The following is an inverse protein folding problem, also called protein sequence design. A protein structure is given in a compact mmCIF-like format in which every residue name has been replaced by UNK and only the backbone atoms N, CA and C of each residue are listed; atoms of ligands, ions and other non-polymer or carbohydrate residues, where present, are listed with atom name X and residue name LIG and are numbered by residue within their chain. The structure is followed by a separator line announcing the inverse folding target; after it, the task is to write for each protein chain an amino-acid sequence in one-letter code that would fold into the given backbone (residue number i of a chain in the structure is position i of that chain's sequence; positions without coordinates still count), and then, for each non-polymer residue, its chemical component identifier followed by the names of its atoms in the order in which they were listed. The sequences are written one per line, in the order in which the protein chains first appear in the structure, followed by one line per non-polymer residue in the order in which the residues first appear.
data_IF_556796409554
#
_entry.id   IF_556796409554
#
_cell.length_a   1.000
_cell.length_b   1.000
_cell.length_c   1.000
_cell.angle_alpha   90.00
_cell.angle_beta   90.00
_cell.angle_gamma   90.00
#
_symmetry.space_group_name_H-M   'P 1'
#
loop_
_entity.id
_entity.type
_entity.pdbx_description
1 polymer ?
#
# COMPACT_ATOMS: atom_id res chain seq x y z
N UNK A 1 -24.28 32.29 6.45
CA UNK A 1 -23.05 32.32 6.09
C UNK A 1 -22.94 30.67 6.68
N UNK A 2 -23.56 29.43 5.64
CA UNK A 2 -23.64 28.54 5.94
C UNK A 2 -22.72 27.56 4.47
N UNK A 3 -21.09 27.40 4.74
CA UNK A 3 -20.59 26.82 3.99
C UNK A 3 -21.46 25.28 3.46
N UNK A 4 -21.74 24.92 2.17
CA UNK A 4 -22.00 23.62 2.22
C UNK A 4 -21.16 22.93 2.10
N UNK A 5 -21.04 21.77 2.74
CA UNK A 5 -19.95 20.88 3.20
C UNK A 5 -20.13 19.71 2.02
N UNK A 6 -20.16 20.50 0.48
CA UNK A 6 -19.47 19.53 -0.57
C UNK A 6 -18.02 18.92 -0.60
N UNK A 7 -18.21 17.68 -0.04
CA UNK A 7 -17.01 16.60 -0.50
C UNK A 7 -16.11 17.51 -1.36
N UNK A 8 -14.94 17.90 -1.26
CA UNK A 8 -13.79 18.62 -1.98
C UNK A 8 -13.43 17.14 -3.46
N UNK A 9 -13.02 17.83 -4.21
CA UNK A 9 -12.49 16.94 -5.32
C UNK A 9 -11.87 15.60 -4.51
N UNK A 10 -12.41 14.14 -4.51
CA UNK A 10 -11.92 12.98 -3.54
C UNK A 10 -12.38 12.55 -3.21
N UNK A 11 -13.39 12.61 -2.58
CA UNK A 11 -14.41 11.87 -1.64
C UNK A 11 -14.89 10.18 -2.54
N UNK A 12 -15.18 10.79 -3.91
CA UNK A 12 -15.52 9.31 -5.01
C UNK A 12 -15.13 8.26 -4.85
N UNK A 13 -13.98 8.14 -4.45
CA UNK A 13 -13.18 6.73 -4.74
C UNK A 13 -12.29 6.75 -3.74
N UNK A 14 -11.51 5.26 -3.56
CA UNK A 14 -11.09 4.68 -2.69
C UNK A 14 -9.90 3.47 -3.33
N UNK A 15 -8.60 4.19 -2.82
CA UNK A 15 -7.31 3.63 -3.12
C UNK A 15 -7.33 1.67 -2.48
N UNK A 16 -7.88 0.82 -2.63
CA UNK A 16 -7.18 -0.10 -2.14
C UNK A 16 -6.42 -1.16 -2.74
N UNK A 17 -5.36 -1.24 -1.91
CA UNK A 17 -3.87 -2.38 -2.05
C UNK A 17 -3.81 -3.34 -1.31
N UNK A 18 -4.07 -4.84 -2.17
CA UNK A 18 -4.25 -6.20 -1.43
C UNK A 18 -2.38 -6.41 -1.42
N UNK A 19 -2.16 -6.79 -0.42
CA UNK A 19 -0.67 -7.00 -0.24
C UNK A 19 -0.77 -8.89 0.77
N UNK A 20 -0.49 -9.82 -0.21
CA UNK A 20 -0.56 -10.67 0.75
C UNK A 20 1.11 -10.68 1.46
N UNK A 21 0.94 -12.19 2.14
CA UNK A 21 2.08 -11.80 3.13
C UNK A 21 3.58 -11.99 2.66
N UNK A 22 4.24 -10.73 2.84
CA UNK A 22 5.51 -10.39 2.26
C UNK A 22 6.71 -11.83 2.13
N UNK A 23 6.77 -12.69 2.98
CA UNK A 23 7.51 -14.03 3.03
C UNK A 23 7.51 -14.40 1.92
N UNK A 24 5.89 -14.87 1.52
CA UNK A 24 5.43 -15.97 1.01
C UNK A 24 5.72 -14.94 -0.37
N UNK A 25 6.39 -13.49 -0.66
CA UNK A 25 5.99 -12.95 -1.89
C UNK A 25 7.25 -13.15 -2.74
N UNK A 26 6.80 -13.09 -4.49
CA UNK A 26 8.40 -13.27 -5.01
C UNK A 26 8.68 -14.01 -4.95
N UNK A 27 8.58 -15.31 -4.91
CA UNK A 27 9.05 -16.69 -5.01
C UNK A 27 10.09 -16.32 -6.18
N UNK A 28 9.69 -16.69 -7.31
CA UNK A 28 10.76 -16.02 -8.59
C UNK A 28 12.18 -16.11 -8.41
N UNK A 29 11.94 -14.71 -7.24
CA UNK A 29 13.35 -14.23 -6.83
C UNK A 29 14.46 -15.17 -5.99
N UNK A 30 13.46 -15.97 -5.22
CA UNK A 30 13.97 -16.80 -4.14
C UNK A 30 15.66 -17.75 -4.81
N UNK A 31 15.92 -17.73 -6.52
CA UNK A 31 17.24 -18.21 -6.37
C UNK A 31 18.37 -17.41 -6.34
N UNK A 32 18.70 -15.58 -6.04
CA UNK A 32 18.98 -14.73 -5.70
C UNK A 32 18.78 -13.78 -4.37
N UNK A 33 17.88 -14.47 -4.26
CA UNK A 33 17.32 -13.57 -2.97
C UNK A 33 17.02 -14.69 -1.64
N UNK A 34 17.70 -14.32 -0.11
CA UNK A 34 17.32 -15.32 0.84
C UNK A 34 15.71 -14.88 1.23
N UNK A 35 14.88 -15.61 2.01
CA UNK A 35 13.57 -15.35 2.67
C UNK A 35 13.88 -13.89 2.98
N UNK A 36 14.58 -13.58 3.86
CA UNK A 36 14.43 -12.01 4.97
C UNK A 36 15.15 -10.98 3.57
N UNK A 37 15.33 -11.00 2.44
CA UNK A 37 15.74 -9.77 1.88
C UNK A 37 14.87 -9.74 0.61
N UNK A 38 14.09 -11.08 0.86
CA UNK A 38 13.11 -10.86 -0.12
C UNK A 38 11.54 -10.16 0.19
N UNK A 39 11.37 -10.52 1.92
CA UNK A 39 10.72 -9.75 2.45
C UNK A 39 10.63 -8.47 2.63
N UNK A 40 12.02 -8.39 2.77
CA UNK A 40 12.27 -6.52 3.05
C UNK A 40 11.86 -5.72 1.60
N UNK A 41 12.57 -6.33 0.60
CA UNK A 41 12.22 -5.95 -1.01
C UNK A 41 10.94 -5.87 -0.92
N UNK A 42 10.19 -6.55 -0.76
CA UNK A 42 8.79 -6.59 -1.21
C UNK A 42 7.75 -5.59 -0.25
N UNK A 43 8.37 -5.47 1.20
CA UNK A 43 8.14 -3.92 1.69
C UNK A 43 8.82 -2.72 1.24
N UNK A 44 9.47 -2.66 1.04
CA UNK A 44 10.50 -1.41 0.18
C UNK A 44 9.24 -0.84 -1.16
N UNK A 45 9.28 -2.18 -2.13
CA UNK A 45 7.90 -1.88 -3.07
C UNK A 45 7.15 -1.72 -3.10
N UNK A 46 5.89 -1.97 -1.88
CA UNK A 46 4.27 -0.98 -1.43
C UNK A 46 4.92 -0.13 -0.76
N UNK A 47 5.54 0.31 -0.10
CA UNK A 47 5.79 1.84 0.75
C UNK A 47 6.47 2.67 -0.84
N UNK A 48 7.26 2.85 -1.83
CA UNK A 48 7.27 2.85 -2.94
C UNK A 48 5.91 3.27 -3.87
N UNK A 49 5.08 2.03 -3.88
CA UNK A 49 3.62 2.26 -4.42
C UNK A 49 2.60 3.14 -3.61
N UNK A 50 2.68 3.16 -2.06
CA UNK A 50 2.33 4.02 -1.44
C UNK A 50 2.38 5.23 -1.59
N UNK A 51 3.68 5.46 -1.55
CA UNK A 51 4.41 7.22 -1.32
C UNK A 51 3.84 7.89 -2.38
N UNK A 52 3.71 6.95 -3.91
CA UNK A 52 3.60 7.46 -5.59
C UNK A 52 2.32 7.57 -5.58
N UNK A 53 1.66 6.57 -5.04
CA UNK A 53 -0.54 7.10 -4.71
C UNK A 53 -0.25 8.31 -3.94
N UNK A 54 0.00 8.53 -3.06
CA UNK A 54 -0.28 9.33 -2.12
C UNK A 54 0.02 10.79 -2.62
N UNK A 55 1.62 10.64 -3.80
CA UNK A 55 1.49 12.19 -4.31
C UNK A 55 0.23 12.67 -5.40
N UNK A 56 -0.15 11.45 -5.83
CA UNK A 56 -1.63 12.20 -6.62
C UNK A 56 -2.76 11.71 -6.03
N UNK A 57 -2.96 11.29 -4.70
CA UNK A 57 -4.24 11.51 -3.98
C UNK A 57 -4.52 11.53 -2.80
N UNK A 58 -4.91 12.27 -2.28
CA UNK A 58 -4.90 13.15 -1.02
C UNK A 58 -6.02 12.41 -0.37
N UNK A 59 -6.87 11.79 -0.85
CA UNK A 59 -7.92 10.94 -0.50
C UNK A 59 -8.02 9.30 0.47
N UNK A 60 -8.76 8.71 0.66
CA UNK A 60 -8.31 7.58 1.70
C UNK A 60 -7.59 6.07 0.58
N UNK A 61 -6.73 6.10 1.71
CA UNK A 61 -6.12 4.50 1.15
C UNK A 61 -6.06 3.73 1.90
N UNK A 62 -6.23 2.14 1.70
CA UNK A 62 -6.49 1.23 2.81
C UNK A 62 -6.17 0.02 1.98
N UNK A 63 -5.12 -0.41 2.79
CA UNK A 63 -4.17 -1.81 2.34
C UNK A 63 -4.92 -2.84 3.25
N UNK A 64 -4.94 -3.63 2.27
CA UNK A 64 -5.60 -5.21 3.20
C UNK A 64 -4.90 -6.22 3.37
N UNK A 65 -3.98 -6.47 4.42
CA UNK A 65 -2.73 -7.41 4.33
C UNK A 65 -2.65 -8.03 5.35
N UNK A 66 -2.41 -9.29 5.88
CA UNK A 66 -2.45 -10.19 6.80
C UNK A 66 -0.96 -10.63 7.34
N UNK A 67 -0.10 -8.98 6.84
CA UNK A 67 0.99 -8.70 7.38
C UNK A 67 1.14 -7.58 8.34
N UNK A 68 1.63 -7.96 9.54
CA UNK A 68 2.13 -6.95 10.45
C UNK A 68 2.45 -5.37 10.16
N UNK A 69 3.31 -5.33 9.27
CA UNK A 69 3.98 -3.90 9.02
C UNK A 69 2.95 -3.03 8.45
N UNK A 70 1.74 -3.69 8.07
CA UNK A 70 0.70 -2.84 7.79
C UNK A 70 -1.01 -2.77 8.78
N UNK A 71 -0.19 -3.42 10.05
CA UNK A 71 -1.44 -3.07 10.64
C UNK A 71 -1.88 -1.61 11.09
N UNK A 72 -2.26 -0.30 11.15
CA UNK A 72 -3.00 0.38 11.16
C UNK A 72 -3.61 0.81 12.36
#
# INVERSE_FOLDING_TARGET
MTGDGAPGPGADYVVITAVKDAGQAKSRLGPDLDAGTRRSLVIAMVDDLLSTVREVWAGRIVVVSPDPVYDA
#
